data_IF_093286574998
#
_entry.id   IF_093286574998
#
_cell.length_a   1.000
_cell.length_b   1.000
_cell.length_c   1.000
_cell.angle_alpha   90.00
_cell.angle_beta   90.00
_cell.angle_gamma   90.00
#
_symmetry.space_group_name_H-M   'P 1'
#
loop_
_entity.id
_entity.type
_entity.pdbx_description
1 polymer ?
#
# COMPACT_ATOMS: atom_id res chain seq x y z
N UNK A 1 -4.69 12.03 11.99
CA UNK A 1 -3.65 12.75 11.31
C UNK A 1 -3.38 13.18 9.72
N UNK A 2 -4.37 12.26 9.43
CA UNK A 2 -4.55 12.53 7.63
C UNK A 2 -5.89 13.66 7.59
N UNK A 3 -6.44 14.00 8.92
CA UNK A 3 -7.62 14.47 8.70
C UNK A 3 -6.92 16.06 9.59
N UNK A 4 -6.32 15.94 10.51
CA UNK A 4 -5.67 17.36 10.67
C UNK A 4 -4.53 17.97 10.87
N UNK A 5 -3.36 17.39 9.86
CA UNK A 5 -2.80 17.94 9.05
C UNK A 5 -2.53 18.34 7.79
N UNK A 6 -1.58 18.52 7.14
CA UNK A 6 -1.38 18.88 5.83
C UNK A 6 -0.97 17.32 5.12
N UNK A 7 -1.58 16.65 4.33
CA UNK A 7 -1.35 15.03 3.44
C UNK A 7 0.09 14.96 3.53
N UNK A 8 0.64 16.17 2.27
CA UNK A 8 1.67 16.20 1.96
C UNK A 8 2.74 16.15 2.98
N UNK A 9 2.74 16.53 3.87
CA UNK A 9 3.73 17.13 4.87
C UNK A 9 3.83 15.51 5.54
N UNK A 10 2.45 15.30 5.92
CA UNK A 10 2.73 13.63 6.59
C UNK A 10 3.44 12.98 5.87
N UNK A 11 3.29 12.88 4.04
CA UNK A 11 3.73 11.87 2.88
C UNK A 11 5.25 12.26 3.45
N UNK A 12 5.37 13.14 3.07
CA UNK A 12 6.75 13.47 3.14
C UNK A 12 7.90 13.70 3.97
N UNK A 13 7.19 13.65 5.08
CA UNK A 13 8.08 13.13 6.39
C UNK A 13 8.43 12.07 6.63
N UNK A 14 6.99 11.07 6.15
CA UNK A 14 6.86 9.39 6.40
C UNK A 14 8.05 8.72 5.25
N UNK A 15 8.17 9.48 4.27
CA UNK A 15 8.60 8.88 2.98
C UNK A 15 10.10 9.22 3.23
N UNK A 16 10.53 10.36 4.04
CA UNK A 16 12.03 10.36 4.38
C UNK A 16 12.55 9.40 5.00
N UNK A 17 11.74 9.21 6.82
CA UNK A 17 11.96 8.38 7.06
C UNK A 17 12.65 6.96 6.85
N UNK A 18 11.78 6.44 5.81
CA UNK A 18 11.42 5.09 5.16
C UNK A 18 12.41 5.01 3.85
N UNK A 19 13.30 6.33 3.12
CA UNK A 19 14.14 6.17 2.58
C UNK A 19 15.74 6.62 3.34
N UNK A 20 16.02 6.96 4.60
CA UNK A 20 16.75 6.85 4.93
C UNK A 20 16.98 5.64 5.83
N UNK A 21 15.80 5.15 6.58
CA UNK A 21 16.39 3.28 7.06
C UNK A 21 16.23 2.60 5.73
N UNK A 22 15.78 2.56 4.50
CA UNK A 22 16.32 1.63 3.31
C UNK A 22 17.76 1.90 3.15
N UNK A 23 18.12 3.02 2.89
CA UNK A 23 19.47 3.55 2.21
C UNK A 23 20.48 2.86 3.56
N UNK A 24 20.76 3.03 5.00
CA UNK A 24 21.16 2.95 5.91
C UNK A 24 21.57 0.94 5.83
N UNK A 25 19.81 0.23 6.09
CA UNK A 25 19.85 -1.04 6.07
C UNK A 25 20.72 -1.51 4.56
N UNK A 26 20.85 -0.55 3.48
CA UNK A 26 21.65 -1.21 2.41
C UNK A 26 23.18 -1.15 2.53
N UNK A 27 23.96 -0.23 3.36
CA UNK A 27 25.00 0.06 3.11
C UNK A 27 25.27 -0.53 4.61
N UNK A 28 24.74 -0.93 5.38
CA UNK A 28 25.08 -1.79 6.68
C UNK A 28 24.45 -3.33 6.57
N UNK A 29 25.90 -4.25 7.53
CA UNK A 29 25.89 -5.40 7.04
C UNK A 29 24.75 -6.48 7.96
N UNK A 30 23.83 -7.14 7.33
CA UNK A 30 22.49 -7.44 8.36
C UNK A 30 22.62 -7.81 10.05
N UNK A 31 22.20 -6.89 10.42
CA UNK A 31 22.78 -6.77 12.06
C UNK A 31 20.99 -6.53 12.66
N UNK A 32 20.66 -6.85 14.10
CA UNK A 32 19.57 -6.09 14.42
C UNK A 32 19.39 -5.18 14.58
N UNK A 33 20.39 -3.80 14.04
CA UNK A 33 19.67 -2.46 14.13
C UNK A 33 20.05 -2.45 12.50
N UNK A 34 19.76 -3.05 11.45
CA UNK A 34 18.97 -3.08 10.14
C UNK A 34 17.48 -3.74 10.40
N UNK A 35 17.57 -4.89 10.98
CA UNK A 35 16.36 -5.10 11.20
C UNK A 35 15.29 -3.78 12.09
N UNK A 36 15.73 -3.20 13.31
CA UNK A 36 15.15 -2.41 13.40
C UNK A 36 14.70 -0.72 12.55
N UNK A 37 15.57 -0.68 11.88
CA UNK A 37 15.59 0.20 11.03
C UNK A 37 14.31 -0.08 10.09
N UNK A 38 14.73 -1.84 9.55
CA UNK A 38 13.42 -2.14 8.47
C UNK A 38 11.82 -1.95 8.89
N UNK A 39 11.83 -2.64 10.41
CA UNK A 39 10.56 -1.99 10.87
C UNK A 39 10.31 -0.92 11.27
N UNK A 40 11.22 -0.16 11.18
CA UNK A 40 10.66 1.57 11.56
C UNK A 40 10.39 2.17 10.26
N UNK A 41 10.66 1.21 9.07
CA UNK A 41 10.47 2.06 7.95
C UNK A 41 9.19 1.77 7.51
N UNK A 42 8.24 0.16 8.20
CA UNK A 42 7.32 -0.52 7.83
C UNK A 42 6.30 0.11 8.68
N UNK A 43 6.83 0.57 9.82
CA UNK A 43 5.45 1.55 10.28
C UNK A 43 5.16 3.36 10.14
N UNK A 44 6.36 3.69 9.42
CA UNK A 44 6.11 4.94 8.57
C UNK A 44 5.20 4.58 7.52
N UNK A 45 5.77 3.85 6.91
CA UNK A 45 5.14 3.63 5.46
C UNK A 45 3.72 3.17 5.64
N UNK A 46 3.37 2.69 6.59
CA UNK A 46 1.90 2.20 7.16
C UNK A 46 1.07 3.67 7.34
N UNK A 47 1.84 4.38 8.02
CA UNK A 47 1.01 5.62 8.24
C UNK A 47 0.94 6.63 7.78
N UNK A 48 1.62 6.34 6.63
CA UNK A 48 1.51 7.65 5.21
C UNK A 48 0.49 6.84 4.29
N UNK A 49 0.14 5.29 4.18
CA UNK A 49 -0.97 5.17 3.16
C UNK A 49 -2.32 5.68 3.11
N UNK A 50 -3.20 6.21 4.27
CA UNK A 50 -4.12 7.07 4.20
C UNK A 50 -4.17 8.28 3.67
N UNK A 51 -2.88 8.53 4.16
CA UNK A 51 -2.77 10.21 3.87
C UNK A 51 -2.54 10.26 2.03
N UNK A 52 -1.98 9.00 1.19
CA UNK A 52 -1.90 8.95 -0.20
C UNK A 52 -3.53 8.59 -0.47
N UNK A 53 -4.18 7.97 0.04
CA UNK A 53 -5.53 7.89 -0.49
C UNK A 53 -6.35 8.86 -0.54
N UNK A 54 -6.17 9.60 0.23
CA UNK A 54 -7.13 10.86 1.01
C UNK A 54 -6.59 12.16 -0.19
N UNK A 55 -4.91 12.08 -0.40
CA UNK A 55 -4.05 13.01 -1.78
C UNK A 55 -4.87 12.79 -3.29
N UNK A 56 -5.02 11.82 -3.38
CA UNK A 56 -6.02 10.79 -4.66
C UNK A 56 -7.08 11.17 -4.18
N UNK A 57 -8.01 11.15 -3.61
CA UNK A 57 -9.25 11.84 -3.35
C UNK A 57 -9.01 13.72 -3.55
N UNK A 58 -8.18 14.08 -2.67
CA UNK A 58 -8.65 15.48 -2.83
C UNK A 58 -8.16 16.58 -3.84
N UNK A 59 -7.23 15.58 -4.75
CA UNK A 59 -6.54 15.65 -6.05
C UNK A 59 -7.40 15.43 -7.38
N UNK A 60 -8.53 14.75 -7.25
CA UNK A 60 -9.73 14.35 -8.49
C UNK A 60 -11.03 14.84 -7.87
N UNK A 61 -11.52 15.23 -9.11
CA UNK A 61 -12.98 15.53 -8.62
C UNK A 61 -13.43 14.46 -8.96
N UNK A 62 -15.55 14.46 -8.56
CA UNK A 62 -16.25 12.89 -9.01
C UNK A 62 -16.61 12.42 -10.08
N UNK A 63 -15.73 12.83 -11.32
CA UNK A 63 -16.08 12.30 -12.75
C UNK A 63 -14.69 11.93 -12.83
N UNK A 64 -13.04 12.40 -12.54
CA UNK A 64 -12.12 11.69 -12.32
C UNK A 64 -11.28 11.21 -11.48
N UNK A 65 -12.24 10.79 -10.05
CA UNK A 65 -12.10 10.06 -9.19
C UNK A 65 -11.54 8.88 -9.50
N UNK A 66 -12.43 7.92 -9.89
CA UNK A 66 -12.55 6.67 -10.55
C UNK A 66 -11.52 6.41 -11.39
N UNK A 67 -11.13 7.02 -12.24
CA UNK A 67 -10.28 7.13 -13.23
C UNK A 67 -8.68 7.54 -12.48
N UNK A 68 -8.65 8.27 -11.21
CA UNK A 68 -7.28 8.15 -10.83
C UNK A 68 -6.90 6.91 -10.32
N UNK A 69 -8.26 5.88 -9.43
CA UNK A 69 -7.68 5.03 -8.42
C UNK A 69 -7.65 3.92 -9.43
N UNK A 70 -8.27 3.99 -10.28
CA UNK A 70 -8.10 3.15 -11.19
C UNK A 70 -6.53 3.08 -11.81
N UNK A 71 -5.75 4.31 -12.00
CA UNK A 71 -4.34 4.03 -12.53
C UNK A 71 -3.49 4.12 -11.17
N UNK A 72 -3.89 4.13 -10.15
CA UNK A 72 -3.18 3.90 -9.01
C UNK A 72 -3.34 2.57 -8.75
N UNK A 73 -4.14 1.75 -9.00
CA UNK A 73 -4.48 0.13 -8.50
C UNK A 73 -3.47 -0.13 -10.13
N UNK A 74 -3.63 0.29 -11.25
CA UNK A 74 -2.65 -0.18 -11.96
C UNK A 74 -1.15 0.44 -12.19
N UNK A 75 -1.19 1.18 -11.20
CA UNK A 75 0.78 1.37 -10.87
C UNK A 75 1.18 0.22 -9.87
N UNK A 76 0.23 0.35 -9.07
CA UNK A 76 0.80 -0.87 -7.91
C UNK A 76 0.56 -2.04 -8.32
N UNK A 77 0.01 -2.61 -9.28
CA UNK A 77 0.02 -4.32 -9.96
C UNK A 77 1.64 -3.97 -11.11
N UNK A 78 1.42 -2.92 -11.52
CA UNK A 78 2.67 -3.25 -12.73
C UNK A 78 4.28 -3.32 -11.63
N UNK A 79 3.81 -2.54 -10.71
CA UNK A 79 4.80 -2.77 -9.17
C UNK A 79 5.12 -4.25 -8.74
N UNK A 80 4.16 -4.75 -8.68
CA UNK A 80 4.02 -6.25 -8.04
C UNK A 80 4.51 -7.10 -9.65
N UNK A 81 4.69 -6.90 -10.64
CA UNK A 81 5.53 -7.61 -11.53
C UNK A 81 6.38 -7.64 -11.41
N UNK A 82 7.13 -6.62 -11.32
CA UNK A 82 8.42 -6.23 -11.57
C UNK A 82 8.61 -6.58 -10.09
N UNK A 83 8.96 -6.01 -9.13
CA UNK A 83 9.57 -5.59 -7.39
C UNK A 83 9.75 -7.02 -7.31
N UNK A 84 8.91 -8.27 -6.61
CA UNK A 84 9.39 -9.50 -6.10
C UNK A 84 10.45 -9.88 -7.00
N UNK A 85 10.20 -9.91 -8.59
CA UNK A 85 11.19 -10.75 -9.53
C UNK A 85 12.32 -10.17 -8.85
N UNK A 86 12.92 -9.15 -8.80
CA UNK A 86 14.11 -8.17 -9.12
C UNK A 86 14.72 -8.25 -7.27
N UNK A 87 13.33 -8.69 -6.79
CA UNK A 87 13.79 -8.61 -4.97
C UNK A 87 14.51 -10.33 -4.90
N UNK A 88 13.47 -11.40 -5.34
CA UNK A 88 14.11 -12.37 -5.54
C UNK A 88 15.60 -12.85 -5.49
N UNK A 89 16.01 -12.26 -6.75
CA UNK A 89 16.97 -12.76 -7.69
C UNK A 89 18.20 -12.19 -6.77
N UNK A 90 17.69 -10.50 -6.38
CA UNK A 90 19.22 -9.54 -5.78
C UNK A 90 19.44 -9.94 -3.74
N UNK A 91 18.09 -10.89 -3.36
CA UNK A 91 18.39 -11.44 -2.30
C UNK A 91 19.32 -11.95 -1.56
N UNK A 92 19.52 -13.24 -2.34
CA UNK A 92 20.55 -14.29 -1.92
C UNK A 92 22.26 -13.63 -1.64
N UNK A 93 22.91 -12.68 -2.82
CA UNK A 93 23.83 -12.17 -2.85
C UNK A 93 23.70 -10.96 -2.71
N UNK A 94 22.95 -9.53 -2.63
CA UNK A 94 22.97 -8.20 -3.03
C UNK A 94 21.27 -7.55 -2.70
N UNK A 95 21.38 -8.43 -1.08
CA UNK A 95 20.30 -7.84 -0.73
C UNK A 95 20.11 -6.38 -0.09
N UNK A 96 21.65 -5.82 -0.11
CA UNK A 96 22.09 -4.76 0.52
C UNK A 96 21.48 -3.49 -0.61
N UNK A 97 22.00 -4.24 -1.92
CA UNK A 97 21.49 -3.34 -3.15
C UNK A 97 19.77 -3.48 -3.29
N UNK A 98 19.22 -4.40 -3.06
CA UNK A 98 17.67 -4.02 -3.16
C UNK A 98 17.15 -3.58 -2.27
N UNK A 99 17.43 -2.87 -0.60
CA UNK A 99 16.82 -1.97 -0.07
C UNK A 99 17.61 -0.55 -0.61
N UNK A 100 18.70 -0.42 -1.28
CA UNK A 100 19.42 0.67 -2.00
C UNK A 100 18.01 1.24 -3.01
N UNK A 101 17.71 0.34 -3.56
CA UNK A 101 17.03 0.15 -5.08
C UNK A 101 15.58 0.81 -4.28
N UNK A 102 14.84 -0.13 -3.31
CA UNK A 102 13.83 0.70 -2.96
C UNK A 102 13.69 2.08 -1.86
N UNK A 103 15.26 2.70 -1.13
CA UNK A 103 14.80 3.66 -0.93
C UNK A 103 14.89 4.44 -2.20
N UNK A 104 16.09 4.49 -3.50
CA UNK A 104 15.67 5.39 -4.37
C UNK A 104 14.52 5.31 -5.11
N UNK A 105 13.68 4.35 -5.44
CA UNK A 105 12.12 4.48 -5.82
C UNK A 105 11.49 5.15 -4.95
N UNK A 106 11.49 5.05 -3.89
CA UNK A 106 10.78 5.58 -2.59
C UNK A 106 10.88 7.09 -2.67
N UNK A 107 12.02 7.83 -2.83
CA UNK A 107 13.04 9.26 -3.09
C UNK A 107 12.49 9.97 -4.54
N UNK A 108 12.47 9.18 -5.51
CA UNK A 108 12.03 9.33 -6.59
C UNK A 108 10.45 9.64 -6.52
N UNK A 109 9.47 8.85 -5.95
CA UNK A 109 7.95 9.17 -6.10
C UNK A 109 7.91 10.28 -5.04
N UNK A 110 8.44 10.60 -3.65
CA UNK A 110 8.32 11.58 -2.92
C UNK A 110 8.85 12.41 -3.46
N UNK A 111 10.19 13.03 -4.34
CA UNK A 111 10.41 14.12 -5.20
C UNK A 111 9.19 14.86 -6.22
N UNK A 112 8.53 13.68 -6.76
CA UNK A 112 7.65 13.78 -7.53
C UNK A 112 6.51 14.85 -7.22
N UNK A 113 5.99 14.14 -5.91
CA UNK A 113 4.91 15.03 -5.11
C UNK A 113 5.35 16.02 -4.56
N UNK A 114 7.16 16.33 -4.06
CA UNK A 114 7.19 17.05 -3.60
C UNK A 114 7.22 18.99 -5.12
N UNK A 115 7.70 17.99 -6.20
CA UNK A 115 7.54 19.16 -7.56
C UNK A 115 6.35 19.22 -8.29
N UNK A 116 5.40 18.45 -8.11
CA UNK A 116 4.22 18.69 -8.62
C UNK A 116 2.55 18.47 -8.11
N UNK A 117 2.77 18.16 -6.96
CA UNK A 117 1.82 18.31 -5.87
C UNK A 117 1.94 19.73 -5.33
N UNK A 118 0.90 20.65 -5.59
CA UNK A 118 0.62 21.64 -4.88
C UNK A 118 0.08 21.63 -3.37
N UNK A 119 0.56 22.30 -2.11
CA UNK A 119 0.21 22.76 -1.38
C UNK A 119 -1.26 22.44 -1.23
N UNK A 120 -1.69 21.70 -0.92
CA UNK A 120 -3.83 21.75 -0.89
C UNK A 120 -4.13 22.54 0.75
N UNK A 121 -4.36 23.43 0.93
CA UNK A 121 -4.80 23.90 2.15
C UNK A 121 -6.22 23.40 2.28
N UNK A 122 -5.67 22.30 3.64
CA UNK A 122 -7.32 21.50 4.04
C UNK A 122 -8.15 22.87 4.40
N UNK A 123 -9.02 23.09 3.13
CA UNK A 123 -10.29 23.53 3.27
C UNK A 123 -11.52 22.90 4.07
N UNK A 124 -11.37 22.99 5.10
CA UNK A 124 -12.74 21.90 6.21
C UNK A 124 -13.47 22.34 5.19
N UNK A 125 -13.85 21.21 4.00
CA UNK A 125 -15.09 21.15 3.41
C UNK A 125 -16.30 21.10 4.49
N UNK A 126 -17.30 22.23 4.25
CA UNK A 126 -18.51 22.26 4.33
C UNK A 126 -19.00 20.46 4.48
N UNK A 127 -19.48 20.38 5.61
CA UNK A 127 -19.96 19.31 5.94
C UNK A 127 -21.13 18.72 5.06
N UNK A 128 -21.15 17.87 3.95
CA UNK A 128 -22.20 17.68 3.34
C UNK A 128 -23.02 16.83 4.45
N UNK A 129 -24.33 17.42 4.19
CA UNK A 129 -25.84 16.96 5.02
C UNK A 129 -25.70 15.67 5.04
N UNK A 130 -25.03 14.70 4.56
CA UNK A 130 -24.67 13.21 4.81
C UNK A 130 -23.39 12.83 6.00
N UNK A 131 -22.53 13.93 5.95
CA UNK A 131 -21.53 13.52 7.03
C UNK A 131 -22.21 13.94 8.42
N UNK A 132 -22.76 12.61 9.40
CA UNK A 132 -23.14 12.81 10.89
C UNK A 132 -21.47 13.27 11.89
N UNK A 133 -21.29 14.63 11.28
CA UNK A 133 -19.71 14.31 12.27
C UNK A 133 -20.78 14.56 13.73
N UNK A 134 -20.64 13.58 14.05
CA UNK A 134 -20.98 13.64 15.87
C UNK A 134 -19.49 14.00 16.76
N UNK A 135 -19.19 15.76 16.80
CA UNK A 135 -18.23 16.18 16.93
C UNK A 135 -17.65 15.90 18.67
N UNK A 136 -17.99 14.98 19.05
CA UNK A 136 -17.17 14.47 20.57
C UNK A 136 -17.56 13.25 21.10
N UNK A 137 -17.72 12.39 19.95
CA UNK A 137 -18.34 11.04 20.40
C UNK A 137 -17.02 10.20 20.14
N UNK A 138 -16.93 9.51 21.58
CA UNK A 138 -15.59 8.74 21.32
C UNK A 138 -15.59 7.55 20.12
N UNK A 139 -14.57 6.69 19.27
CA UNK A 139 -14.92 6.28 17.83
C UNK A 139 -15.17 4.48 18.05
N UNK A 140 -15.37 4.23 19.50
CA UNK A 140 -15.36 3.04 19.81
C UNK A 140 -16.92 2.87 20.01
N UNK A 141 -17.82 4.28 20.63
CA UNK A 141 -19.01 3.95 21.03
C UNK A 141 -19.80 4.18 19.47
N UNK A 142 -19.39 4.80 18.32
CA UNK A 142 -19.91 5.00 17.24
C UNK A 142 -19.97 3.35 16.62
N UNK A 143 -18.98 2.84 16.67
CA UNK A 143 -18.76 0.92 16.39
C UNK A 143 -19.56 0.23 16.57
N UNK A 144 -19.75 0.83 17.95
CA UNK A 144 -20.29 -0.06 19.16
C UNK A 144 -22.16 -0.03 18.42
N UNK A 145 -22.40 0.95 18.46
CA UNK A 145 -24.06 1.61 17.78
C UNK A 145 -24.13 1.12 16.42
N UNK A 146 -23.07 1.06 15.68
CA UNK A 146 -23.12 0.68 13.90
C UNK A 146 -22.65 -1.18 13.99
N UNK A 147 -23.26 -1.73 14.89
CA UNK A 147 -22.48 -3.40 14.86
C UNK A 147 -22.43 -3.85 13.09
N UNK A 148 -23.27 -3.78 12.04
CA UNK A 148 -23.18 -4.31 10.92
C UNK A 148 -21.35 -3.76 10.47
N UNK A 149 -21.12 -2.39 11.14
CA UNK A 149 -20.03 -2.16 10.43
C UNK A 149 -18.72 -2.56 10.84
N UNK A 150 -18.69 -3.01 12.27
CA UNK A 150 -18.38 -3.75 13.54
C UNK A 150 -18.17 -5.25 12.88
N UNK A 151 -18.89 -5.87 12.35
CA UNK A 151 -18.98 -7.11 12.00
C UNK A 151 -18.06 -7.65 10.77
N UNK A 152 -18.46 -6.17 9.55
CA UNK A 152 -17.72 -6.39 8.73
C UNK A 152 -16.34 -6.00 8.78
N UNK A 153 -15.52 -5.20 9.59
CA UNK A 153 -14.60 -4.76 9.68
C UNK A 153 -13.48 -6.31 10.55
N UNK A 154 -14.26 -6.78 11.68
CA UNK A 154 -13.65 -8.05 11.86
C UNK A 154 -13.69 -9.53 10.96
N UNK A 155 -14.55 -9.08 10.06
CA UNK A 155 -14.84 -10.23 8.99
C UNK A 155 -13.20 -10.17 8.00
N UNK A 156 -13.42 -8.85 7.61
CA UNK A 156 -12.64 -8.32 6.78
C UNK A 156 -10.84 -8.12 7.24
N UNK A 157 -10.48 -8.21 8.50
CA UNK A 157 -9.41 -8.43 9.08
C UNK A 157 -9.10 -9.68 9.39
N UNK A 158 -10.42 -10.62 9.66
CA UNK A 158 -10.23 -12.37 9.47
C UNK A 158 -9.50 -12.77 8.05
N UNK A 159 -10.05 -12.23 6.96
CA UNK A 159 -9.49 -12.36 5.67
C UNK A 159 -8.11 -11.62 5.38
N UNK A 160 -7.94 -10.42 5.53
CA UNK A 160 -6.19 -9.66 6.03
C UNK A 160 -5.09 -10.69 6.24
N UNK A 161 -5.76 -11.30 7.85
CA UNK A 161 -4.99 -12.47 7.96
C UNK A 161 -4.73 -13.59 7.57
N UNK A 162 -5.80 -14.51 7.11
CA UNK A 162 -5.26 -15.12 5.90
C UNK A 162 -4.29 -14.94 4.71
N UNK A 163 -4.58 -13.65 4.15
CA UNK A 163 -4.29 -13.01 3.18
C UNK A 163 -2.25 -13.12 3.38
N UNK A 164 -1.72 -12.49 4.88
CA UNK A 164 -0.94 -12.43 5.05
C UNK A 164 -0.13 -13.52 5.03
N UNK A 165 -0.64 -15.02 5.46
CA UNK A 165 -0.16 -15.92 5.34
C UNK A 165 0.45 -16.17 4.12
N UNK A 166 -0.06 -16.17 3.12
CA UNK A 166 0.82 -16.17 1.74
C UNK A 166 2.15 -15.59 1.89
N UNK A 167 2.02 -14.04 2.45
CA UNK A 167 3.61 -13.62 2.02
C UNK A 167 4.29 -13.99 3.08
N UNK A 168 4.00 -14.47 4.35
CA UNK A 168 4.82 -15.46 5.12
C UNK A 168 5.05 -16.77 5.37
N UNK A 169 3.73 -17.41 4.82
CA UNK A 169 4.36 -18.77 5.05
C UNK A 169 4.78 -19.51 3.74
N UNK A 170 4.52 -18.94 2.40
CA UNK A 170 5.31 -19.11 1.45
C UNK A 170 6.60 -18.98 0.50
N UNK A 171 7.15 -18.18 0.73
CA UNK A 171 8.36 -17.93 1.33
C UNK A 171 9.09 -18.89 1.94
N UNK A 172 9.11 -18.85 3.10
CA UNK A 172 9.51 -20.32 4.67
C UNK A 172 9.55 -21.72 3.68
N UNK A 173 8.41 -21.58 3.00
CA UNK A 173 8.10 -22.89 2.18
C UNK A 173 9.04 -22.95 1.00
N UNK A 174 9.39 -22.40 0.15
CA UNK A 174 9.97 -22.10 -1.18
C UNK A 174 11.63 -22.46 -0.82
N UNK A 175 11.62 -21.78 0.40
CA UNK A 175 13.55 -21.90 0.91
C UNK A 175 13.29 -23.19 1.59
N UNK A 176 12.49 -23.47 2.10
CA UNK A 176 12.84 -25.32 2.54
C UNK A 176 12.55 -26.36 1.47
N UNK A 177 12.17 -26.50 0.77
CA UNK A 177 12.07 -26.77 -0.73
C UNK A 177 12.80 -26.73 -1.61
N UNK A 178 13.80 -25.49 -2.05
CA UNK A 178 14.24 -25.03 -3.03
C UNK A 178 15.77 -24.04 -2.19
N UNK A 179 16.10 -24.20 -1.05
CA UNK A 179 17.36 -23.50 -0.20
C UNK A 179 17.24 -21.97 -1.30
N UNK A 180 18.40 -21.80 -1.23
CA UNK A 180 19.16 -20.37 -1.65
C UNK A 180 18.26 -19.74 -2.87
N UNK A 181 17.56 -20.56 -3.78
CA UNK A 181 16.58 -20.46 -4.92
C UNK A 181 14.65 -19.96 -4.32
N UNK A 182 14.40 -20.20 -3.43
CA UNK A 182 13.59 -20.14 -2.98
C UNK A 182 12.86 -18.73 -3.25
N UNK A 183 13.41 -17.64 -2.43
CA UNK A 183 13.28 -16.19 -2.47
C UNK A 183 13.19 -15.98 -4.27
N UNK A 184 13.82 -16.41 -5.07
CA UNK A 184 13.58 -16.18 -6.20
C UNK A 184 12.89 -16.87 -6.88
N UNK A 185 12.01 -18.37 -6.78
CA UNK A 185 11.12 -18.86 -7.05
C UNK A 185 9.44 -17.95 -6.54
N UNK A 186 9.63 -17.53 -5.31
CA UNK A 186 8.72 -17.21 -4.80
C UNK A 186 8.37 -15.56 -5.34
N UNK A 187 9.51 -14.51 -5.76
CA UNK A 187 9.55 -13.33 -6.65
C UNK A 187 8.81 -13.71 -7.71
N UNK A 188 9.11 -15.01 -8.67
CA UNK A 188 8.53 -14.71 -10.39
C UNK A 188 6.94 -15.89 -9.99
N UNK A 189 6.78 -16.37 -8.56
CA UNK A 189 5.30 -16.47 -8.21
C UNK A 189 4.31 -15.32 -8.72
N UNK A 190 4.95 -14.64 -7.30
CA UNK A 190 4.16 -13.29 -7.27
C UNK A 190 4.00 -12.67 -8.19
N UNK A 191 4.95 -12.07 -8.99
CA UNK A 191 4.92 -11.67 -10.18
C UNK A 191 3.99 -12.03 -11.69
N UNK A 192 4.18 -13.52 -11.30
CA UNK A 192 3.08 -13.95 -11.99
C UNK A 192 1.88 -13.77 -11.49
N UNK A 193 1.35 -14.42 -10.77
CA UNK A 193 0.08 -13.77 -10.21
C UNK A 193 -0.22 -12.07 -10.37
N UNK A 194 0.41 -10.98 -10.17
CA UNK A 194 0.37 -9.64 -10.65
C UNK A 194 0.03 -10.04 -11.95
N UNK A 195 0.45 -10.32 -12.99
CA UNK A 195 0.30 -10.52 -13.95
C UNK A 195 -1.25 -11.18 -14.56
N UNK A 196 -1.18 -12.17 -14.12
CA UNK A 196 -2.38 -12.90 -14.09
C UNK A 196 -3.41 -11.69 -13.84
N UNK A 197 -3.61 -10.98 -12.58
CA UNK A 197 -4.77 -10.08 -12.15
C UNK A 197 -4.56 -9.06 -13.15
N UNK A 198 -3.52 -8.41 -13.39
CA UNK A 198 -3.29 -7.39 -14.49
C UNK A 198 -4.42 -7.39 -16.00
N UNK A 199 -3.85 -8.53 -16.33
CA UNK A 199 -4.76 -9.24 -18.10
C UNK A 199 -6.43 -9.79 -17.66
N UNK A 200 -6.31 -10.69 -16.55
CA UNK A 200 -7.49 -10.89 -16.29
C UNK A 200 -8.87 -10.10 -15.29
N UNK A 201 -8.19 -9.05 -14.44
CA UNK A 201 -9.18 -8.26 -14.12
C UNK A 201 -10.19 -7.30 -15.24
N UNK A 202 -9.52 -6.62 -16.30
CA UNK A 202 -10.11 -6.43 -17.13
C UNK A 202 -11.20 -6.98 -18.22
N UNK A 203 -10.92 -7.92 -18.20
CA UNK A 203 -11.65 -9.29 -18.95
C UNK A 203 -13.17 -9.26 -17.85
N UNK A 204 -12.88 -9.85 -16.55
CA UNK A 204 -13.43 -10.78 -15.75
C UNK A 204 -14.63 -9.37 -15.73
N UNK A 205 -14.06 -8.15 -15.43
CA UNK A 205 -15.32 -6.98 -15.52
C UNK A 205 -16.05 -6.44 -16.47
N UNK A 206 -15.29 -6.56 -17.54
CA UNK A 206 -16.11 -6.41 -18.49
C UNK A 206 -17.57 -7.50 -19.18
N UNK A 207 -17.16 -8.93 -18.59
CA UNK A 207 -18.34 -10.02 -18.42
C UNK A 207 -18.93 -9.49 -17.59
N UNK A 208 -18.54 -9.44 -15.96
CA UNK A 208 -19.26 -9.54 -14.86
C UNK A 208 -20.17 -8.23 -15.28
N UNK A 209 -20.03 -7.08 -15.59
CA UNK A 209 -20.57 -5.74 -16.27
C UNK A 209 -21.77 -5.76 -16.54
N UNK A 210 -21.59 -7.10 -17.61
CA UNK A 210 -23.38 -7.92 -18.60
C UNK A 210 -24.36 -8.11 -18.21
N UNK A 211 -23.63 -8.76 -16.69
CA UNK A 211 -24.86 -9.98 -16.51
C UNK A 211 -25.20 -9.17 -14.81
N UNK A 212 -24.49 -8.59 -13.84
CA UNK A 212 -24.76 -8.19 -13.30
C UNK A 212 -24.77 -6.31 -13.16
N UNK A 213 -26.08 -5.89 -13.00
CA UNK A 213 -26.46 -4.52 -12.94
C UNK A 213 -26.03 -3.94 -11.38
N UNK A 214 -24.88 -4.09 -11.01
CA UNK A 214 -24.04 -3.77 -9.58
C UNK A 214 -25.11 -2.26 -9.13
N UNK A 215 -25.47 -1.68 -9.80
CA UNK A 215 -25.94 -0.37 -9.77
C UNK A 215 -27.28 -0.35 -8.91
N UNK A 216 -28.03 -1.83 -8.93
CA UNK A 216 -29.23 -1.78 -7.94
C UNK A 216 -28.87 -3.13 -6.94
N UNK A 217 -27.90 -3.22 -6.51
CA UNK A 217 -27.69 -3.50 -4.81
C UNK A 217 -27.49 -2.90 -4.34
#
# INVERSE_FOLDING_TARGET
>A
LADTMNRKKIIVCCDMVTVISYIICGLLPLSGYSIALFYLAGVFATIEGPSYDALVADLSDSESREKAYSLQYLGMNLGLVLSPTIAGFLFENYLGLAFIITGIATFSSTLLIILFVKQLRVEKKKVSEYEEKRENEHVFKILWERRPILIYALVAGFGGLVYAQFNYLLPLNMETLYGAKGAAIFGMLTSTNALVVIIATPIITTFAGRIIDVRKI
#
